data_IF_026641626069
#
_entry.id   IF_026641626069
#
_cell.length_a   1.000
_cell.length_b   1.000
_cell.length_c   1.000
_cell.angle_alpha   90.00
_cell.angle_beta   90.00
_cell.angle_gamma   90.00
#
_symmetry.space_group_name_H-M   'P 1'
#
loop_
_entity.id
_entity.type
_entity.pdbx_description
1 polymer ?
#
# COMPACT_ATOMS: atom_id res chain seq x y z
N UNK A 1 -16.04 -8.51 -22.00
CA UNK A 1 -15.52 -7.13 -22.58
C UNK A 1 -16.43 -6.37 -21.75
N UNK A 2 -17.11 -6.36 -21.15
CA UNK A 2 -18.06 -5.17 -20.69
C UNK A 2 -17.10 -5.06 -19.19
N UNK A 3 -17.16 -5.93 -18.37
CA UNK A 3 -16.17 -6.20 -16.85
C UNK A 3 -15.37 -5.45 -17.03
N UNK A 4 -14.64 -5.30 -17.73
CA UNK A 4 -12.58 -4.77 -18.39
C UNK A 4 -13.54 -3.41 -18.74
N UNK A 5 -14.31 -3.14 -19.22
CA UNK A 5 -14.11 -1.67 -19.60
C UNK A 5 -14.88 -0.38 -19.09
N UNK A 6 -15.72 -1.49 -17.55
CA UNK A 6 -15.91 -0.61 -16.68
C UNK A 6 -15.11 -0.68 -15.17
N UNK A 7 -13.84 -1.62 -15.72
CA UNK A 7 -13.02 -1.79 -14.57
C UNK A 7 -11.77 -0.16 -14.57
N UNK A 8 -11.95 0.46 -15.86
CA UNK A 8 -11.18 1.67 -15.94
C UNK A 8 -11.85 2.90 -15.91
N UNK A 9 -11.47 3.12 -14.65
CA UNK A 9 -11.65 4.78 -13.88
C UNK A 9 -11.11 6.01 -15.08
N UNK A 10 -11.94 6.79 -14.72
CA UNK A 10 -11.20 8.43 -15.44
C UNK A 10 -9.81 8.48 -15.09
N UNK A 11 -9.28 9.07 -15.48
CA UNK A 11 -7.94 9.36 -15.65
C UNK A 11 -7.43 10.35 -14.25
N UNK A 12 -8.72 11.40 -14.23
CA UNK A 12 -8.67 12.12 -13.15
C UNK A 12 -8.98 11.50 -11.62
N UNK A 13 -9.83 10.29 -11.76
CA UNK A 13 -9.76 9.59 -10.52
C UNK A 13 -8.10 8.66 -10.57
N UNK A 14 -7.67 8.45 -10.92
CA UNK A 14 -6.71 7.88 -10.97
C UNK A 14 -5.98 9.09 -10.01
N UNK A 15 -5.44 9.96 -10.85
CA UNK A 15 -4.47 11.01 -10.24
C UNK A 15 -5.06 11.30 -8.67
N UNK A 16 -6.01 11.85 -8.92
CA UNK A 16 -6.56 12.86 -7.70
C UNK A 16 -6.58 11.51 -6.41
N UNK A 17 -7.59 10.47 -6.78
CA UNK A 17 -7.32 9.43 -5.98
C UNK A 17 -6.46 8.96 -5.06
N UNK A 18 -5.47 8.80 -5.88
CA UNK A 18 -3.98 7.83 -5.78
C UNK A 18 -3.64 9.38 -4.71
N UNK A 19 -2.82 10.24 -4.78
CA UNK A 19 -2.52 11.45 -4.29
C UNK A 19 -3.51 11.89 -2.80
N UNK A 20 -5.01 11.80 -3.06
CA UNK A 20 -5.56 11.87 -2.11
C UNK A 20 -5.17 10.32 -0.83
N UNK A 21 -5.22 9.36 -1.18
CA UNK A 21 -4.45 8.11 -0.66
C UNK A 21 -3.55 8.06 -0.27
N UNK A 22 -2.28 8.90 -0.99
CA UNK A 22 -1.13 8.94 -0.12
C UNK A 22 -0.75 9.88 1.10
N UNK A 23 -1.93 10.94 1.10
CA UNK A 23 -2.08 11.58 1.80
C UNK A 23 -2.43 11.49 3.26
N UNK A 24 -3.67 10.40 2.97
CA UNK A 24 -4.41 9.80 3.62
C UNK A 24 -3.21 8.57 4.39
N UNK A 25 -2.36 8.07 3.91
CA UNK A 25 -1.40 7.12 4.82
C UNK A 25 -0.35 7.74 5.22
N UNK A 26 0.02 8.65 4.56
CA UNK A 26 1.29 9.59 5.53
C UNK A 26 0.55 9.91 6.54
N UNK A 27 -0.68 10.61 6.61
CA UNK A 27 -1.33 11.75 8.40
C UNK A 27 -1.17 9.88 8.86
N UNK A 28 -1.65 8.67 8.61
CA UNK A 28 -1.91 7.87 9.24
C UNK A 28 -0.92 7.44 9.79
N UNK A 29 0.33 7.02 9.00
CA UNK A 29 1.61 7.09 9.77
C UNK A 29 2.57 7.50 10.52
N UNK A 30 2.10 9.11 10.14
CA UNK A 30 2.64 10.09 11.58
C UNK A 30 2.07 10.35 12.75
N UNK A 31 0.67 9.87 12.34
CA UNK A 31 -0.21 10.00 13.89
C UNK A 31 0.16 8.84 14.71
N UNK A 32 0.45 7.17 13.78
CA UNK A 32 1.02 6.16 14.36
C UNK A 32 2.07 6.32 15.11
N UNK A 33 2.84 6.60 14.57
CA UNK A 33 4.58 7.25 15.16
C UNK A 33 4.44 8.07 16.20
N UNK A 34 3.74 9.71 16.00
CA UNK A 34 3.69 9.86 17.03
C UNK A 34 2.70 9.41 18.47
N UNK A 35 2.27 8.76 18.08
CA UNK A 35 1.36 8.07 19.56
C UNK A 35 2.60 7.29 19.87
N UNK A 36 3.43 6.74 19.00
CA UNK A 36 4.15 5.40 19.56
C UNK A 36 5.41 5.93 20.27
N UNK A 37 5.75 6.99 19.73
CA UNK A 37 7.00 7.15 20.26
C UNK A 37 7.34 9.34 19.98
N UNK A 38 6.24 9.96 20.13
CA UNK A 38 6.25 11.50 19.93
C UNK A 38 6.86 11.99 18.74
N UNK A 39 7.21 10.90 17.32
CA UNK A 39 7.87 11.29 16.59
C UNK A 39 9.24 11.51 16.63
N UNK A 40 10.27 11.03 17.80
CA UNK A 40 11.38 10.95 17.62
C UNK A 40 11.96 9.36 16.95
N UNK A 41 12.33 10.14 15.72
CA UNK A 41 13.51 9.32 14.93
C UNK A 41 14.02 10.00 14.18
N UNK A 42 15.27 9.93 13.74
CA UNK A 42 16.79 10.41 12.55
C UNK A 42 15.85 9.88 11.27
N UNK A 43 15.03 9.05 11.17
CA UNK A 43 14.41 9.01 9.46
C UNK A 43 13.12 8.97 9.41
N UNK A 44 12.36 10.07 9.91
CA UNK A 44 11.29 10.51 10.11
C UNK A 44 10.38 10.86 8.78
N UNK A 45 11.73 12.12 7.75
CA UNK A 45 11.83 11.55 6.19
C UNK A 45 10.89 10.10 5.09
N UNK A 46 12.17 9.69 5.69
CA UNK A 46 11.96 8.02 4.92
C UNK A 46 10.87 7.28 5.14
N UNK A 47 10.57 7.38 6.46
CA UNK A 47 9.09 6.76 7.01
C UNK A 47 7.76 7.40 6.37
N UNK A 48 8.07 8.97 6.68
CA UNK A 48 6.96 9.49 5.84
C UNK A 48 6.89 8.74 4.12
N UNK A 49 7.76 9.32 3.24
CA UNK A 49 8.16 8.68 1.89
C UNK A 49 7.55 7.76 1.79
N UNK A 50 7.98 6.47 2.77
CA UNK A 50 7.48 4.78 2.57
C UNK A 50 5.86 5.05 2.47
N UNK A 51 5.51 5.57 3.07
CA UNK A 51 4.18 5.20 3.34
C UNK A 51 2.83 6.45 2.54
N UNK A 52 3.60 7.89 2.26
CA UNK A 52 3.13 8.29 0.95
C UNK A 52 3.48 7.54 -0.19
N UNK A 53 4.37 7.00 -0.59
CA UNK A 53 4.47 6.32 -2.08
C UNK A 53 3.99 4.96 -2.02
N UNK A 54 3.93 4.41 -0.69
CA UNK A 54 2.91 2.87 -0.58
C UNK A 54 1.60 3.38 -1.16
N UNK A 55 0.82 4.30 -0.58
CA UNK A 55 -0.32 4.54 -0.87
C UNK A 55 -0.39 4.96 -2.21
N UNK A 56 0.44 5.90 -2.71
CA UNK A 56 0.45 6.42 -4.02
C UNK A 56 0.62 5.26 -5.22
N UNK A 57 1.20 4.27 -4.93
CA UNK A 57 1.21 2.99 -5.94
C UNK A 57 0.54 2.20 -5.88
N UNK A 58 -0.26 2.04 -4.69
CA UNK A 58 -1.83 0.82 -4.28
C UNK A 58 -2.62 1.43 -4.96
N UNK A 59 -2.72 2.66 -5.46
CA UNK A 59 -4.42 3.03 -5.95
C UNK A 59 -4.38 2.64 -7.59
N UNK A 60 -3.27 2.87 -8.30
CA UNK A 60 -3.29 2.31 -9.81
C UNK A 60 -3.56 0.82 -9.74
N UNK A 61 -3.33 -0.31 -8.22
CA UNK A 61 -3.87 -1.28 -8.77
C UNK A 61 -5.06 -1.72 -8.08
N UNK A 62 -5.33 -1.02 -6.70
CA UNK A 62 -6.12 -1.12 -5.88
C UNK A 62 -7.67 -0.92 -6.63
N UNK A 63 -7.91 0.56 -7.26
CA UNK A 63 -8.93 0.98 -8.33
C UNK A 63 -9.53 -0.36 -9.37
N UNK A 64 -8.63 -0.14 -10.29
CA UNK A 64 -9.36 -0.83 -11.22
C UNK A 64 -9.52 -2.57 -11.01
N UNK A 65 -8.70 -3.08 -9.68
CA UNK A 65 -9.26 -4.48 -9.55
C UNK A 65 -10.19 -4.59 -8.59
N UNK A 66 -10.79 -3.18 -7.70
CA UNK A 66 -11.71 -3.22 -7.18
C UNK A 66 -13.23 -3.07 -7.84
N UNK A 67 -12.97 -2.16 -9.09
CA UNK A 67 -14.25 -2.32 -9.67
C UNK A 67 -14.10 -3.26 -10.57
N UNK A 68 -13.00 -4.15 -11.44
CA UNK A 68 -13.44 -5.86 -12.17
C UNK A 68 -14.24 -6.06 -11.12
N UNK A 69 -13.90 -6.22 -9.67
CA UNK A 69 -14.40 -7.68 -8.85
C UNK A 69 -16.16 -6.90 -8.67
N UNK A 70 -16.23 -6.04 -8.13
CA UNK A 70 -17.52 -5.29 -7.74
C UNK A 70 -18.79 -4.97 -8.46
N UNK A 71 -18.20 -5.36 -10.26
CA UNK A 71 -19.38 -5.50 -10.94
C UNK A 71 -20.64 -5.79 -11.45
N UNK A 72 -21.54 -5.75 -11.64
CA UNK A 72 -22.85 -6.06 -11.52
C UNK A 72 -23.03 -6.54 -9.64
N UNK A 73 -22.22 -6.35 -8.85
CA UNK A 73 -22.82 -6.97 -7.42
C UNK A 73 -23.51 -5.99 -6.39
N UNK A 74 -24.66 -6.60 -5.78
CA UNK A 74 -25.04 -5.75 -5.09
C UNK A 74 -23.88 -4.69 -3.80
N UNK A 75 -24.69 -3.57 -2.99
CA UNK A 75 -23.76 -2.59 -2.68
C UNK A 75 -22.55 -3.14 -1.67
N UNK A 76 -22.85 -4.41 -0.47
CA UNK A 76 -22.38 -5.10 -0.04
C UNK A 76 -20.91 -5.39 -0.51
N UNK A 77 -21.15 -6.08 -1.63
CA UNK A 77 -20.23 -7.04 -2.29
C UNK A 77 -19.01 -6.20 -2.84
N UNK A 78 -19.79 -4.75 -3.58
CA UNK A 78 -19.13 -3.88 -3.89
C UNK A 78 -17.57 -2.93 -2.71
N UNK A 79 -18.57 -3.02 -1.58
CA UNK A 79 -17.61 -2.38 -0.55
C UNK A 79 -16.88 -3.59 0.10
N UNK A 80 -16.74 -4.57 -0.16
CA UNK A 80 -15.97 -5.50 0.20
C UNK A 80 -14.79 -5.95 -0.83
N UNK A 81 -15.35 -5.39 -1.94
CA UNK A 81 -14.22 -5.54 -3.38
C UNK A 81 -13.11 -4.38 -3.03
N UNK A 82 -13.84 -2.83 -2.99
CA UNK A 82 -13.00 -1.93 -2.64
C UNK A 82 -11.98 -1.94 -1.41
N UNK A 83 -12.78 -2.06 -0.09
CA UNK A 83 -11.99 -2.82 1.04
C UNK A 83 -10.43 -3.70 1.10
N UNK A 84 -11.09 -4.89 0.54
CA UNK A 84 -10.10 -5.88 0.65
C UNK A 84 -8.95 -5.57 -0.97
N UNK A 85 -8.96 -4.54 -1.79
CA UNK A 85 -8.28 -4.60 -2.55
C UNK A 85 -7.30 -3.34 -2.12
N UNK A 86 -8.54 -2.55 -1.77
CA UNK A 86 -7.25 -1.67 -1.18
C UNK A 86 -6.60 -1.50 0.26
N UNK A 87 -6.83 -2.64 0.76
CA UNK A 87 -5.94 -3.05 1.69
C UNK A 87 -4.38 -3.55 1.03
N UNK A 88 -4.97 -4.60 0.70
CA UNK A 88 -3.59 -5.67 0.23
C UNK A 88 -2.87 -4.91 -0.69
N UNK A 89 -3.28 -4.03 -1.57
CA UNK A 89 -2.58 -3.38 -2.68
C UNK A 89 -1.74 -1.75 -1.55
N UNK A 90 -2.03 -1.36 -0.85
CA UNK A 90 -1.69 -0.76 0.17
C UNK A 90 -0.26 -1.19 1.17
N UNK A 91 -1.21 -2.81 1.46
CA UNK A 91 0.31 -3.16 2.28
C UNK A 91 1.04 -4.24 1.31
N UNK A 92 1.19 -4.62 0.24
CA UNK A 92 1.46 -4.60 -0.83
C UNK A 92 3.11 -3.83 -1.14
N UNK A 93 2.31 -2.95 -1.77
CA UNK A 93 3.51 -1.40 -2.85
C UNK A 93 4.08 -1.07 -1.06
N UNK A 94 3.97 -0.71 0.08
CA UNK A 94 4.39 -0.50 0.94
C UNK A 94 5.40 -1.31 1.70
N UNK A 95 5.16 -2.60 1.82
CA UNK A 95 5.57 -3.84 1.79
C UNK A 95 7.06 -3.83 0.45
N UNK A 96 6.34 -3.70 -0.52
CA UNK A 96 7.67 -4.01 -1.51
C UNK A 96 8.53 -2.79 -1.64
N UNK A 97 7.70 -1.33 -1.32
CA UNK A 97 9.01 -0.44 -0.92
C UNK A 97 9.94 -0.20 0.07
N UNK A 98 9.75 -1.15 1.02
CA UNK A 98 10.57 -1.06 2.29
C UNK A 98 11.29 -2.08 2.10
N UNK A 99 10.71 -3.44 1.39
CA UNK A 99 11.56 -4.36 0.99
C UNK A 99 12.95 -3.81 -0.44
N UNK A 100 12.90 -2.81 -0.56
CA UNK A 100 13.50 -2.61 -2.02
C UNK A 100 14.69 -1.86 -1.08
N UNK A 101 14.61 -0.60 -0.41
CA UNK A 101 15.23 0.01 0.46
C UNK A 101 15.98 -0.62 1.80
N UNK A 102 15.37 -1.78 2.19
CA UNK A 102 15.98 -2.71 2.92
C UNK A 102 17.21 -3.44 1.82
N UNK A 103 17.33 -4.30 0.96
CA UNK A 103 17.44 -4.81 0.40
C UNK A 103 19.09 -3.75 -0.51
N UNK A 104 18.67 -2.45 -0.97
CA UNK A 104 19.38 -1.42 -1.27
C UNK A 104 20.53 -1.24 0.19
N UNK A 105 20.24 -1.34 1.44
CA UNK A 105 21.27 -1.56 2.37
C UNK A 105 22.11 -2.52 2.73
N UNK A 106 21.43 -3.89 2.50
CA UNK A 106 22.01 -5.27 2.91
C UNK A 106 22.79 -5.95 1.55
N UNK A 107 22.44 -5.35 0.18
CA UNK A 107 23.21 -5.56 -0.56
C UNK A 107 24.69 -5.26 -1.00
N UNK A 108 25.25 -4.71 -0.18
CA UNK A 108 26.86 -4.61 -0.07
C UNK A 108 27.87 -5.12 0.84
N UNK A 109 26.96 -6.59 1.10
CA UNK A 109 27.19 -7.80 2.05
C UNK A 109 27.00 -8.87 0.75
N UNK A 110 26.53 -8.67 -0.16
CA UNK A 110 25.75 -9.75 -1.44
C UNK A 110 26.81 -10.00 -1.97
N UNK A 111 27.08 -11.50 -2.62
CA UNK A 111 27.92 -11.65 -3.30
C UNK A 111 27.71 -11.22 -5.10
N UNK A 112 28.36 -11.16 -5.40
CA UNK A 112 28.58 -10.77 -7.03
C UNK A 112 26.93 -11.36 -7.95
N UNK A 113 26.33 -10.36 -8.63
CA UNK A 113 25.29 -10.66 -9.03
C UNK A 113 24.91 -11.56 -10.31
N UNK A 114 24.04 -12.42 -9.72
CA UNK A 114 23.78 -13.43 -10.89
C UNK A 114 24.49 -14.92 -10.10
N UNK A 115 24.97 -14.44 -9.42
CA UNK A 115 26.16 -15.87 -8.67
C UNK A 115 24.02 -16.83 -8.51
N UNK A 116 24.21 -17.91 -8.05
CA UNK A 116 23.45 -18.87 -7.26
C UNK A 116 23.14 -18.13 -5.51
N UNK A 117 24.47 -17.90 -4.93
CA UNK A 117 24.73 -16.93 -3.87
C UNK A 117 23.71 -15.74 -3.82
N UNK A 118 23.88 -14.91 -4.33
CA UNK A 118 23.61 -13.87 -4.87
C UNK A 118 21.64 -13.80 -4.56
N UNK A 119 21.46 -14.80 -5.51
CA UNK A 119 19.71 -15.10 -5.35
C UNK A 119 19.05 -15.46 -4.22
N UNK A 120 19.94 -16.53 -3.65
CA UNK A 120 19.29 -16.55 -2.18
C UNK A 120 19.48 -15.76 -1.09
N UNK A 121 20.81 -14.71 -1.68
CA UNK A 121 20.62 -13.21 -0.37
C UNK A 121 19.31 -12.65 -0.89
N UNK A 122 19.07 -12.32 -1.99
CA UNK A 122 18.30 -11.57 -2.50
C UNK A 122 16.94 -11.67 -2.41
N UNK A 123 16.54 -13.36 -2.03
CA UNK A 123 15.01 -14.14 -1.95
C UNK A 123 14.55 -13.74 -0.45
N UNK A 124 15.70 -14.01 0.43
CA UNK A 124 16.22 -14.31 1.72
C UNK A 124 15.93 -12.93 2.64
N UNK A 125 16.57 -11.65 2.22
CA UNK A 125 16.54 -10.74 2.37
C UNK A 125 15.63 -9.99 2.01
N UNK A 126 14.85 -10.27 0.99
CA UNK A 126 13.41 -9.65 0.34
C UNK A 126 12.62 -10.16 1.50
N UNK A 127 12.18 -11.71 1.89
CA UNK A 127 11.23 -11.97 2.46
C UNK A 127 11.29 -11.51 3.60
N UNK A 128 12.35 -11.47 4.41
CA UNK A 128 12.69 -10.98 6.31
C UNK A 128 12.21 -9.72 5.96
N UNK A 129 12.64 -8.89 5.08
CA UNK A 129 11.79 -7.18 4.93
C UNK A 129 10.64 -7.54 4.96
N UNK A 130 9.87 -8.46 4.31
CA UNK A 130 8.51 -7.81 4.24
C UNK A 130 7.66 -8.30 5.55
N UNK A 131 8.62 -9.51 5.72
CA UNK A 131 8.04 -10.22 7.15
C UNK A 131 8.19 -8.76 8.31
N UNK A 132 9.61 -7.93 8.72
CA UNK A 132 9.30 -7.49 9.39
C UNK A 132 8.54 -6.37 9.08
N UNK A 133 8.42 -5.39 7.99
CA UNK A 133 7.57 -4.99 7.68
C UNK A 133 5.99 -5.46 8.14
N UNK A 134 5.50 -6.54 8.33
CA UNK A 134 4.02 -6.85 8.57
C UNK A 134 3.77 -7.07 9.98
N UNK A 135 5.37 -6.54 10.91
CA UNK A 135 5.22 -7.28 11.84
C UNK A 135 5.29 -6.03 12.78
N UNK A 136 5.66 -5.30 12.30
CA UNK A 136 6.31 -3.65 12.72
C UNK A 136 5.59 -3.02 12.18
N UNK A 137 5.51 -2.57 10.78
CA UNK A 137 5.41 -1.65 9.65
C UNK A 137 4.05 -1.07 9.70
N UNK A 138 2.75 -2.41 9.81
CA UNK A 138 1.39 -2.25 9.67
C UNK A 138 0.91 -1.63 10.71
N UNK A 139 1.63 -1.63 11.68
CA UNK A 139 1.21 -1.16 13.11
C UNK A 139 0.95 0.58 12.92
N UNK A 140 1.80 1.21 12.05
CA UNK A 140 1.81 2.56 11.98
C UNK A 140 0.80 3.06 11.13
N UNK A 141 -0.20 2.27 10.25
CA UNK A 141 -1.52 2.44 9.72
C UNK A 141 -2.80 2.74 10.86
N UNK A 142 -2.37 1.82 11.86
CA UNK A 142 -3.81 2.19 12.97
C UNK A 142 -3.40 3.14 14.12
N UNK A 143 -4.51 3.76 14.46
CA UNK A 143 -6.23 3.35 13.96
C UNK A 143 -6.46 4.33 12.71
N UNK A 144 -5.87 5.19 12.67
CA UNK A 144 -6.57 6.16 11.62
C UNK A 144 -6.50 5.39 10.28
N UNK A 145 -5.45 4.91 9.62
CA UNK A 145 -5.87 3.82 8.53
C UNK A 145 -6.85 3.35 8.09
N UNK A 146 -7.07 2.65 9.37
CA UNK A 146 -8.56 2.11 8.98
C UNK A 146 -9.66 2.61 8.54
N UNK A 147 -9.63 3.66 9.33
CA UNK A 147 -10.97 4.65 9.38
C UNK A 147 -10.74 5.13 8.18
N UNK A 148 -9.41 5.76 7.18
CA UNK A 148 -9.73 6.05 6.25
C UNK A 148 -9.90 5.32 4.66
N UNK A 149 -9.64 3.73 5.68
CA UNK A 149 -9.94 2.52 4.52
C UNK A 149 -11.49 2.27 4.56
N UNK A 150 -12.57 2.24 5.80
CA UNK A 150 -13.27 2.19 5.74
C UNK A 150 -14.01 3.29 4.82
N UNK A 151 -13.71 4.52 5.24
CA UNK A 151 -14.72 5.41 4.61
C UNK A 151 -14.37 5.82 3.27
N UNK A 152 -12.88 5.56 2.25
CA UNK A 152 -12.76 5.51 1.02
C UNK A 152 -13.34 4.40 0.34
N UNK A 153 -13.57 3.17 1.18
CA UNK A 153 -14.22 2.17 0.51
C UNK A 153 -15.78 2.25 0.48
N UNK A 154 -16.64 2.63 1.43
CA UNK A 154 -17.36 2.86 1.43
C UNK A 154 -17.95 3.72 -0.02
N UNK A 155 -17.30 5.27 0.05
CA UNK A 155 -17.52 6.08 -0.78
C UNK A 155 -17.53 5.87 -2.34
N UNK A 156 -16.07 4.89 -2.55
CA UNK A 156 -16.09 4.15 -3.88
C UNK A 156 -17.33 3.18 -4.18
N UNK A 157 -17.56 2.40 -3.25
CA UNK A 157 -18.68 1.59 -3.56
C UNK A 157 -19.59 1.86 -3.55
N UNK A 158 -20.42 3.19 -3.27
CA UNK A 158 -21.51 4.02 -3.68
C UNK A 158 -21.18 5.05 -5.09
N UNK A 159 -20.22 4.96 -5.29
CA UNK A 159 -20.20 6.02 -6.55
C UNK A 159 -19.67 4.94 -7.68
N UNK A 160 -19.51 3.67 -7.41
CA UNK A 160 -19.88 2.82 -8.67
C UNK A 160 -21.16 2.57 -8.75
N UNK A 161 -21.80 2.93 -9.09
CA UNK A 161 -23.16 2.74 -9.37
C UNK A 161 -23.41 2.05 -11.10
#
# INVERSE_FOLDING_TARGET
MERLRAAWPPYSHLILGALLWAVQMLVSAMLGLYLRNGLETSRLAEVAALYFLGGLLAWPFALPAARFLAYGKPPEARFAAFFVTLIAATIAMTAFLFAMEYRIFYSRWHAPFGSGIWVFQFIFTSISAVYQFLVIGLRLFLPLGLVCLVVSSYYLAKRMR
#
